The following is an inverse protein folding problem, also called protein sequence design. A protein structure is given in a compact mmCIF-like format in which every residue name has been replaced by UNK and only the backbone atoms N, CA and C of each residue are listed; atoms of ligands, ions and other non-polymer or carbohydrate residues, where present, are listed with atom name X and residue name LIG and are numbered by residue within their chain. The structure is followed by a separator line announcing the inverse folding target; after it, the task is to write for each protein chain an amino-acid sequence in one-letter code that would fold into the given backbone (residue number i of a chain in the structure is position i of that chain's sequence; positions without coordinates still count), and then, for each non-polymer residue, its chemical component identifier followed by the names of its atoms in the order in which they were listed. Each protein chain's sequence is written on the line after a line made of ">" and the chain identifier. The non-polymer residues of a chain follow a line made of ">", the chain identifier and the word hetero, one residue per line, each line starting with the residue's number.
data_IF_553526812485
#
_entry.id   IF_553526812485
#
_cell.length_a   1.000
_cell.length_b   1.000
_cell.length_c   1.000
_cell.angle_alpha   90.00
_cell.angle_beta   90.00
_cell.angle_gamma   90.00
#
_symmetry.space_group_name_H-M   'P 1'
#
loop_
_entity.id
_entity.type
_entity.pdbx_description
1 polymer ?
#
# COMPACT_ATOMS: atom_id res chain seq x y z
N UNK A 1 -0.65 18.51 -12.97
CA UNK A 1 -1.29 17.39 -13.22
C UNK A 1 -1.92 17.14 -12.67
N UNK A 2 -3.03 16.77 -12.47
CA UNK A 2 -3.86 16.73 -11.50
C UNK A 2 -4.42 15.08 -10.96
N UNK A 3 -3.81 14.31 -10.28
CA UNK A 3 -3.58 13.05 -9.88
C UNK A 3 -4.23 12.23 -8.20
N UNK A 4 -4.88 11.37 -8.56
CA UNK A 4 -5.44 10.71 -7.72
C UNK A 4 -4.72 9.65 -7.31
N UNK A 5 -4.15 9.60 -6.01
CA UNK A 5 -3.31 8.52 -5.59
C UNK A 5 -4.60 8.06 -4.27
N UNK A 6 -4.66 6.30 -5.37
CA UNK A 6 -5.84 5.79 -4.63
C UNK A 6 -4.65 4.04 -3.59
N UNK A 7 -5.23 4.24 -2.65
CA UNK A 7 -4.33 3.46 -1.85
C UNK A 7 -5.35 2.95 -0.26
N UNK A 8 -4.73 1.71 -0.31
CA UNK A 8 -5.48 1.61 1.07
C UNK A 8 -4.67 1.49 2.27
N UNK A 9 -3.58 2.05 2.22
CA UNK A 9 -2.45 2.23 3.38
C UNK A 9 -2.10 3.99 3.23
N UNK A 10 -1.82 4.50 3.98
CA UNK A 10 -1.01 5.62 4.21
C UNK A 10 -0.37 6.37 5.51
N UNK A 11 0.52 6.13 5.74
CA UNK A 11 1.51 7.03 7.05
C UNK A 11 1.21 8.16 6.84
N UNK A 12 1.31 8.61 8.11
CA UNK A 12 0.79 8.26 9.64
C UNK A 12 -0.57 7.91 9.77
N UNK A 13 -0.97 7.45 8.83
CA UNK A 13 -3.12 7.08 9.50
C UNK A 13 -3.31 5.78 9.86
N UNK A 14 -2.78 4.91 8.62
CA UNK A 14 -2.87 3.21 8.41
C UNK A 14 -1.80 2.71 8.05
N UNK A 15 -0.94 2.12 8.51
CA UNK A 15 0.32 1.39 7.66
C UNK A 15 0.44 -0.10 8.08
N UNK A 16 1.24 -1.29 7.04
CA UNK A 16 1.31 -2.44 8.07
C UNK A 16 2.51 -2.46 6.92
N UNK A 17 3.12 -1.63 6.22
CA UNK A 17 4.56 -2.20 5.20
C UNK A 17 4.60 -0.77 4.50
N UNK A 18 5.66 -1.23 3.79
CA UNK A 18 6.15 0.30 2.65
C UNK A 18 5.21 0.34 1.93
N UNK A 19 3.84 0.12 1.59
CA UNK A 19 3.26 0.66 0.76
C UNK A 19 2.75 2.30 1.39
N UNK A 20 2.33 1.69 2.91
CA UNK A 20 2.21 3.05 3.38
C UNK A 20 3.08 4.12 3.64
N UNK A 21 4.07 3.85 3.53
CA UNK A 21 5.40 4.63 3.52
C UNK A 21 5.47 5.33 2.53
N UNK A 22 5.29 4.42 1.00
CA UNK A 22 5.44 5.11 -0.24
C UNK A 22 4.33 6.24 -0.65
N UNK A 23 3.03 5.44 0.53
CA UNK A 23 1.88 6.73 0.25
C UNK A 23 1.80 7.93 0.87
N UNK A 24 2.54 8.02 2.41
CA UNK A 24 2.72 8.83 3.04
C UNK A 24 3.41 9.79 2.33
N UNK A 25 4.65 9.59 1.16
CA UNK A 25 5.71 10.60 1.33
C UNK A 25 5.22 10.78 -0.90
N UNK A 26 5.69 10.22 -1.39
CA UNK A 26 5.25 10.05 -2.74
C UNK A 26 4.38 11.12 -3.09
N UNK A 27 2.90 11.69 -2.49
CA UNK A 27 2.64 12.50 -2.72
C UNK A 27 2.86 13.67 -2.93
N UNK A 28 3.10 14.14 -1.44
CA UNK A 28 3.83 15.28 -1.43
C UNK A 28 5.12 15.36 -2.40
N UNK A 29 5.76 14.84 -2.31
CA UNK A 29 6.96 14.82 -3.22
C UNK A 29 6.55 15.18 -4.60
N UNK A 30 5.18 14.60 -5.01
CA UNK A 30 5.01 15.24 -6.24
C UNK A 30 4.26 16.63 -6.10
N UNK A 31 3.31 16.74 -5.46
CA UNK A 31 3.59 18.13 -4.97
C UNK A 31 4.20 19.39 -4.93
N UNK A 32 5.14 19.16 -4.62
CA UNK A 32 6.54 19.88 -4.46
C UNK A 32 7.06 20.25 -6.18
N UNK A 33 6.72 19.12 -6.98
CA UNK A 33 7.09 19.10 -8.65
C UNK A 33 6.08 20.21 -9.15
N UNK A 34 4.82 20.29 -8.37
CA UNK A 34 4.15 21.18 -8.88
C UNK A 34 2.39 20.64 -9.54
N UNK A 35 2.57 19.33 -9.02
CA UNK A 35 1.49 18.63 -9.38
C UNK A 35 0.47 18.98 -8.64
N UNK A 36 -0.95 19.09 -8.63
CA UNK A 36 -2.38 18.59 -7.86
C UNK A 36 -2.24 17.33 -7.29
N UNK A 37 -1.62 16.87 -6.63
CA UNK A 37 -1.96 15.50 -5.89
C UNK A 37 -2.72 15.35 -4.78
N UNK A 38 -3.68 14.31 -4.82
CA UNK A 38 -4.62 13.99 -3.39
C UNK A 38 -4.21 12.73 -3.30
N UNK A 39 -4.86 12.08 -2.23
CA UNK A 39 -4.72 10.78 -1.40
C UNK A 39 -6.51 10.56 -1.68
N UNK A 40 -6.83 9.13 -1.43
CA UNK A 40 -7.96 8.62 -1.41
C UNK A 40 -7.83 6.89 -1.09
N UNK A 41 -8.55 7.11 0.10
CA UNK A 41 -7.76 6.06 1.11
C UNK A 41 -9.85 4.92 2.13
N UNK A 42 -9.46 3.99 2.35
CA UNK A 42 -10.43 3.82 3.66
C UNK A 42 -10.64 4.92 4.81
N UNK A 43 -11.91 4.99 5.47
CA UNK A 43 -11.71 5.24 6.34
C UNK A 43 -12.16 4.32 7.78
N UNK A 44 -10.64 3.79 7.82
CA UNK A 44 -10.44 2.96 9.04
C UNK A 44 -10.90 3.52 10.86
N UNK A 45 -11.29 2.65 11.81
CA UNK A 45 -11.86 2.59 12.84
C UNK A 45 -10.38 3.17 13.51
N UNK A 46 -9.27 2.94 13.06
CA UNK A 46 -8.50 3.66 13.62
C UNK A 46 -8.03 5.42 13.47
N UNK A 47 -8.33 5.49 12.73
CA UNK A 47 -8.15 6.70 12.02
C UNK A 47 -9.39 6.98 12.66
N UNK A 48 -10.17 7.03 12.52
CA UNK A 48 -11.59 7.57 12.78
C UNK A 48 -11.82 7.98 14.38
N UNK A 49 -11.19 7.19 15.19
CA UNK A 49 -10.79 7.75 16.90
C UNK A 49 -9.84 8.43 16.95
N UNK A 50 -8.41 8.52 16.21
CA UNK A 50 -7.11 9.06 16.32
C UNK A 50 -7.40 10.49 15.82
N UNK A 51 -8.26 10.96 14.73
CA UNK A 51 -8.20 12.15 14.00
C UNK A 51 -9.41 12.63 14.15
N UNK A 52 -10.41 11.88 14.97
CA UNK A 52 -11.84 12.61 14.66
C UNK A 52 -12.12 14.46 14.72
N UNK A 53 -11.00 15.07 15.33
CA UNK A 53 -11.63 16.12 15.20
C UNK A 53 -10.69 17.04 13.94
N UNK A 54 -9.91 16.19 13.09
CA UNK A 54 -9.56 16.61 11.83
C UNK A 54 -10.48 16.42 10.46
N UNK A 55 -11.45 15.56 10.79
CA UNK A 55 -12.30 14.94 9.84
C UNK A 55 -13.54 15.80 9.54
N UNK A 56 -13.48 16.14 8.26
CA UNK A 56 -14.20 17.23 7.43
C UNK A 56 -15.01 16.39 6.75
N UNK A 57 -16.47 15.94 7.42
CA UNK A 57 -17.68 15.41 6.08
C UNK A 57 -17.97 16.53 5.47
N UNK A 58 -17.59 15.93 3.80
CA UNK A 58 -18.06 16.32 2.84
C UNK A 58 -19.42 16.07 2.06
N UNK A 59 -19.51 14.60 2.28
CA UNK A 59 -21.19 14.21 1.73
C UNK A 59 -21.34 12.25 1.78
N UNK A 60 -22.21 12.28 2.02
CA UNK A 60 -22.71 10.70 1.48
C UNK A 60 -23.05 10.29 -0.11
N UNK A 61 -23.27 9.22 -0.41
CA UNK A 61 -23.51 8.70 -1.72
C UNK A 61 -24.33 7.06 -1.07
N UNK A 62 -25.32 6.24 -1.99
CA UNK A 62 -25.39 4.80 -2.13
C UNK A 62 -24.50 4.46 -3.15
N UNK A 63 -23.72 3.18 -2.87
CA UNK A 63 -23.13 2.59 -3.51
C UNK A 63 -23.58 1.06 -4.26
N UNK A 64 -23.89 1.18 -5.12
CA UNK A 64 -24.34 -0.23 -5.51
C UNK A 64 -23.19 -1.40 -5.84
N UNK A 65 -23.65 -2.91 -4.94
CA UNK A 65 -22.07 -3.66 -5.05
C UNK A 65 -23.53 -4.87 -5.36
N UNK A 66 -23.59 -5.12 -6.86
CA UNK A 66 -24.58 -6.15 -7.24
C UNK A 66 -25.98 -5.27 -6.85
N UNK A 67 -26.14 -6.83 -6.62
CA UNK A 67 -28.00 -6.12 -5.24
C UNK A 67 -27.55 -5.83 -4.63
N UNK A 68 -26.36 -5.25 -3.71
CA UNK A 68 -26.54 -4.29 -2.35
C UNK A 68 -26.38 -3.33 -2.38
N UNK A 69 -26.83 -2.31 -1.96
CA UNK A 69 -27.37 -1.18 -1.59
C UNK A 69 -26.27 -0.72 -0.58
N UNK A 70 -25.02 0.08 -0.65
CA UNK A 70 -24.57 0.26 0.89
C UNK A 70 -23.75 1.93 0.75
N UNK A 71 -24.26 2.06 2.07
CA UNK A 71 -23.76 3.74 2.55
C UNK A 71 -22.52 3.78 1.77
N UNK A 72 -22.06 4.96 1.97
CA UNK A 72 -20.48 5.34 1.03
C UNK A 72 -20.46 7.32 2.27
N UNK A 73 -19.80 6.81 2.90
CA UNK A 73 -19.47 8.49 3.31
C UNK A 73 -17.90 9.18 2.79
N UNK A 74 -18.28 10.30 2.56
CA UNK A 74 -16.73 11.06 2.20
C UNK A 74 -16.35 11.58 2.67
N UNK A 75 -15.42 11.55 3.53
CA UNK A 75 -14.86 12.88 4.45
C UNK A 75 -13.48 13.15 3.60
N UNK A 76 -13.03 14.34 4.47
CA UNK A 76 -11.64 14.69 3.70
C UNK A 76 -10.80 15.26 5.15
N UNK A 77 -9.38 15.70 5.48
CA UNK A 77 -8.63 15.60 6.09
C UNK A 77 -7.38 16.22 5.44
N UNK A 78 -6.52 16.61 5.94
CA UNK A 78 -4.83 17.44 5.42
C UNK A 78 -3.91 16.10 6.25
N UNK A 79 -2.69 16.08 5.49
CA UNK A 79 -1.46 15.03 6.31
C UNK A 79 -0.74 15.88 5.28
N UNK A 80 0.15 16.22 6.02
CA UNK A 80 1.22 16.86 5.57
C UNK A 80 1.65 17.82 4.10
N UNK A 81 0.33 18.33 4.07
CA UNK A 81 0.46 19.64 2.94
C UNK A 81 -0.68 19.00 2.08
N UNK A 82 -0.39 17.67 2.09
CA UNK A 82 -1.44 16.59 1.23
C UNK A 82 -3.18 16.65 1.46
N UNK A 83 -3.89 16.73 0.59
CA UNK A 83 -5.37 16.49 1.25
C UNK A 83 -5.74 15.50 0.77
N UNK A 84 -6.14 14.33 1.68
CA UNK A 84 -6.38 13.48 1.76
C UNK A 84 -8.20 13.19 1.69
N UNK A 85 -8.42 11.92 1.37
CA UNK A 85 -10.13 12.08 1.02
C UNK A 85 -10.28 10.54 1.56
N UNK A 86 -11.34 9.81 2.59
CA UNK A 86 -11.15 8.79 2.84
C UNK A 86 -12.92 8.47 3.19
N UNK A 87 -12.90 6.97 2.31
CA UNK A 87 -14.76 6.66 2.33
C UNK A 87 -15.03 6.00 3.60
N UNK A 88 -15.92 6.42 3.75
CA UNK A 88 -16.43 5.81 5.35
C UNK A 88 -17.33 4.66 5.11
N UNK A 89 -17.40 3.41 5.74
CA UNK A 89 -18.48 2.44 5.95
C UNK A 89 -18.25 2.01 6.81
N UNK A 90 -18.97 1.42 7.84
CA UNK A 90 -18.54 1.33 9.42
C UNK A 90 -18.34 -0.33 9.34
N UNK A 91 -19.14 -0.72 8.25
CA UNK A 91 -19.52 -2.20 7.88
C UNK A 91 -18.22 -3.05 7.50
N UNK A 92 -17.58 -2.13 6.53
CA UNK A 92 -16.00 -2.14 5.96
C UNK A 92 -15.01 -2.55 6.72
N UNK A 93 -15.17 -1.07 7.06
CA UNK A 93 -13.89 -0.24 7.73
C UNK A 93 -13.86 0.19 9.58
N UNK A 94 -15.26 -0.53 10.14
CA UNK A 94 -14.89 -0.27 11.19
C UNK A 94 -14.33 -1.20 11.78
N UNK A 95 -13.27 -1.84 11.34
CA UNK A 95 -12.53 -2.58 12.05
C UNK A 95 -11.00 -2.79 12.49
N UNK A 96 -10.86 -3.54 13.84
CA UNK A 96 -9.09 -3.08 14.05
C UNK A 96 -8.30 -3.07 13.20
N UNK A 97 -8.03 -4.13 12.63
CA UNK A 97 -7.23 -4.52 11.84
C UNK A 97 -7.64 -3.96 10.37
N UNK A 98 -6.77 -3.82 9.81
CA UNK A 98 -6.78 -2.94 8.14
C UNK A 98 -6.85 -4.21 6.74
N UNK A 99 -6.53 -5.48 7.48
CA UNK A 99 -6.61 -6.45 6.55
C UNK A 99 -7.19 -8.06 7.80
N UNK A 100 -8.55 -8.16 7.38
CA UNK A 100 -9.15 -9.48 8.43
C UNK A 100 -9.19 -10.29 7.71
N UNK A 101 -9.73 -11.15 6.48
CA UNK A 101 -9.90 -12.14 6.17
C UNK A 101 -10.27 -11.94 4.53
N UNK A 102 -9.22 -12.99 3.66
CA UNK A 102 -9.57 -12.86 2.35
C UNK A 102 -10.68 -12.68 1.79
N UNK A 103 -11.53 -13.50 2.20
CA UNK A 103 -12.86 -13.38 1.53
C UNK A 103 -13.51 -11.94 1.59
N UNK A 104 -14.07 -11.69 2.81
CA UNK A 104 -14.64 -10.15 3.09
C UNK A 104 -13.79 -8.70 2.86
N UNK A 105 -12.17 -9.06 2.49
CA UNK A 105 -11.21 -8.36 1.78
C UNK A 105 -11.69 -8.20 0.84
N UNK A 106 -12.22 -9.04 0.14
CA UNK A 106 -12.29 -8.86 -1.53
C UNK A 106 -13.91 -8.12 -1.90
N UNK A 107 -15.23 -8.71 -0.77
CA UNK A 107 -15.85 -7.58 -0.76
C UNK A 107 -15.99 -6.27 -0.50
N UNK A 108 -14.97 -5.77 0.64
CA UNK A 108 -15.00 -4.26 0.96
C UNK A 108 -14.17 -3.69 -0.04
N UNK A 109 -13.15 -4.49 -0.64
CA UNK A 109 -12.28 -3.36 -1.71
C UNK A 109 -12.78 -3.05 -2.74
N UNK A 110 -14.10 -4.09 -3.21
CA UNK A 110 -14.72 -3.97 -3.93
C UNK A 110 -15.50 -2.64 -3.67
N UNK A 111 -16.17 -2.99 -2.96
CA UNK A 111 -17.00 -1.72 -2.56
C UNK A 111 -16.28 -0.42 -3.02
N UNK A 112 -14.60 -0.33 -2.00
CA UNK A 112 -13.61 0.86 -1.81
C UNK A 112 -13.93 1.53 -3.49
N UNK A 113 -13.39 0.35 -4.42
CA UNK A 113 -13.24 0.72 -5.76
C UNK A 113 -14.47 1.60 -6.65
N UNK A 114 -15.51 1.29 -5.81
CA UNK A 114 -16.83 2.18 -6.72
C UNK A 114 -16.82 3.15 -6.29
N UNK A 115 -16.79 2.80 -4.68
CA UNK A 115 -16.66 4.35 -4.21
C UNK A 115 -15.93 5.04 -4.20
N UNK A 116 -14.58 5.14 -5.35
CA UNK A 116 -13.46 6.10 -5.29
C UNK A 116 -13.84 6.67 -6.29
N UNK A 117 -14.76 5.72 -7.61
CA UNK A 117 -14.94 6.08 -8.74
C UNK A 117 -16.40 6.75 -9.05
N UNK A 118 -17.38 6.69 -7.88
CA UNK A 118 -18.64 7.48 -7.53
C UNK A 118 -18.15 8.87 -7.04
N UNK A 119 -16.45 9.10 -6.08
CA UNK A 119 -16.63 10.13 -5.22
C UNK A 119 -15.79 11.45 -6.08
N UNK A 120 -15.10 10.85 -7.04
CA UNK A 120 -14.66 11.41 -8.49
C UNK A 120 -15.45 12.50 -9.00
N UNK A 121 -15.15 13.74 -9.37
CA UNK A 121 -15.91 14.91 -9.91
C UNK A 121 -16.09 16.02 -9.18
N UNK A 122 -17.66 16.00 -9.34
CA UNK A 122 -18.17 16.95 -8.31
C UNK A 122 -18.05 16.69 -6.93
N UNK A 123 -18.24 15.56 -6.30
CA UNK A 123 -18.13 15.37 -4.94
C UNK A 123 -16.87 15.61 -4.28
N UNK A 124 -15.83 15.55 -4.74
CA UNK A 124 -14.15 15.82 -4.12
C UNK A 124 -14.07 17.48 -5.20
N UNK A 125 -14.75 17.87 -5.82
CA UNK A 125 -14.79 18.91 -6.44
C UNK A 125 -13.44 18.91 -7.17
N UNK A 126 -12.83 17.35 -7.73
CA UNK A 126 -12.05 16.76 -8.28
C UNK A 126 -12.16 15.97 -9.53
N UNK A 127 -11.71 16.43 -10.30
CA UNK A 127 -11.90 15.48 -11.71
C UNK A 127 -10.18 15.22 -12.02
N UNK A 128 -9.46 14.00 -11.81
CA UNK A 128 -8.05 14.02 -11.68
C UNK A 128 -7.65 13.65 -13.81
N UNK A 129 -6.34 13.63 -13.93
CA UNK A 129 -6.10 13.35 -15.07
C UNK A 129 -5.36 11.83 -15.09
N UNK A 130 -4.65 11.97 -13.93
CA UNK A 130 -4.40 10.17 -14.01
C UNK A 130 -5.19 10.08 -12.28
N UNK A 131 -4.96 8.56 -12.44
CA UNK A 131 -5.29 7.69 -11.17
C UNK A 131 -4.23 6.47 -11.07
N UNK A 132 -3.25 6.90 -9.40
CA UNK A 132 -2.32 6.21 -9.18
C UNK A 132 -2.89 5.14 -8.39
N UNK A 133 -3.04 4.21 -9.07
CA UNK A 133 -3.59 2.76 -8.61
C UNK A 133 -2.24 1.99 -7.53
N UNK A 134 -2.56 1.33 -6.55
CA UNK A 134 -1.77 0.93 -5.69
C UNK A 134 -2.31 -1.12 -5.30
N UNK A 135 -1.58 -1.60 -5.63
CA UNK A 135 -1.70 -3.06 -5.42
C UNK A 135 -3.31 -3.73 -5.75
N UNK A 136 -3.41 -5.30 -5.31
CA UNK A 136 -4.78 -5.54 -5.70
C UNK A 136 -6.43 -4.59 -5.11
N UNK A 137 -6.08 -4.26 -3.88
CA UNK A 137 -7.31 -3.62 -3.28
C UNK A 137 -7.52 -2.12 -4.42
N UNK A 138 -6.73 -1.91 -5.36
CA UNK A 138 -7.44 -0.70 -6.51
C UNK A 138 -7.72 -0.96 -8.06
N UNK A 139 -6.98 -2.14 -7.87
CA UNK A 139 -6.66 -3.28 -9.13
C UNK A 139 -8.08 -3.21 -10.48
N UNK A 140 -9.57 -3.42 -9.59
CA UNK A 140 -10.38 -3.29 -10.66
C UNK A 140 -10.73 -2.26 -11.03
N UNK A 141 -10.28 -0.93 -10.20
CA UNK A 141 -10.66 0.52 -11.43
C UNK A 141 -10.50 0.65 -12.25
N UNK A 142 -9.55 0.12 -13.25
CA UNK A 142 -9.33 0.40 -14.83
C UNK A 142 -10.72 -0.30 -15.66
N UNK A 143 -10.72 -1.81 -14.91
CA UNK A 143 -11.81 -2.39 -15.32
C UNK A 143 -12.91 -1.80 -15.64
N UNK A 144 -13.68 -1.38 -14.27
CA UNK A 144 -14.62 -0.61 -14.11
C UNK A 144 -14.98 1.08 -15.09
N UNK A 145 -13.66 1.73 -14.71
CA UNK A 145 -13.91 2.97 -15.74
C UNK A 145 -13.77 2.56 -17.28
N UNK A 146 -13.71 1.30 -17.83
CA UNK A 146 -13.47 0.58 -19.23
C UNK A 146 -15.05 0.08 -19.40
N UNK A 147 -15.65 -0.55 -18.42
CA UNK A 147 -16.81 -1.29 -18.60
C UNK A 147 -18.23 -0.38 -17.96
N UNK A 148 -18.06 0.49 -17.26
CA UNK A 148 -19.28 1.28 -16.39
C UNK A 148 -19.17 2.63 -16.64
N UNK A 149 -17.74 2.95 -16.97
CA UNK A 149 -17.57 4.23 -16.72
C UNK A 149 -17.14 5.30 -18.49
N UNK A 150 -16.99 4.78 -19.03
CA UNK A 150 -16.42 5.07 -20.59
C UNK A 150 -17.80 6.44 -21.17
N UNK A 151 -18.63 6.28 -20.71
CA UNK A 151 -19.93 7.06 -21.30
C UNK A 151 -20.07 8.31 -20.52
N UNK A 152 -19.37 8.40 -19.40
CA UNK A 152 -19.21 9.20 -17.94
C UNK A 152 -18.32 10.32 -18.36
N UNK A 153 -18.48 11.80 -19.20
CA UNK A 153 -18.00 12.55 -18.54
C UNK A 153 -16.43 12.74 -19.01
N UNK A 154 -15.87 13.36 -17.72
CA UNK A 154 -14.36 13.81 -17.56
C UNK A 154 -13.95 12.17 -17.28
N UNK A 155 -14.33 10.89 -16.94
CA UNK A 155 -13.76 9.48 -16.79
C UNK A 155 -13.32 8.98 -17.92
N UNK A 156 -13.90 9.35 -19.49
CA UNK A 156 -13.58 8.74 -20.36
C UNK A 156 -11.56 9.14 -20.47
N UNK A 157 -11.49 10.30 -20.14
CA UNK A 157 -10.04 11.25 -20.15
C UNK A 157 -9.05 10.87 -19.27
N UNK A 158 -9.47 10.18 -18.05
CA UNK A 158 -8.65 9.29 -16.84
C UNK A 158 -7.89 8.27 -17.49
N UNK A 159 -6.51 9.13 -17.25
CA UNK A 159 -5.31 7.74 -17.60
C UNK A 159 -5.22 7.17 -16.02
N UNK A 160 -4.87 5.64 -16.30
CA UNK A 160 -4.34 4.83 -14.66
C UNK A 160 -3.10 4.23 -14.88
N UNK A 161 -2.25 4.62 -14.06
CA UNK A 161 -0.99 4.02 -13.39
C UNK A 161 -0.98 3.27 -12.35
N UNK A 162 -0.67 1.62 -12.39
CA UNK A 162 -1.04 0.71 -11.20
C UNK A 162 0.81 0.87 -11.03
N UNK A 163 0.89 0.68 -9.60
CA UNK A 163 1.84 0.26 -8.65
C UNK A 163 2.17 -1.13 -8.54
N UNK A 164 2.64 -1.83 -8.46
CA UNK A 164 3.24 -3.27 -7.96
C UNK A 164 3.80 -3.15 -6.37
N UNK A 165 3.55 -3.39 -5.29
CA UNK A 165 4.44 -3.29 -4.54
C UNK A 165 4.36 -4.30 -3.65
N UNK A 166 3.77 -5.38 -3.77
CA UNK A 166 4.30 -6.86 -3.77
C UNK A 166 3.30 -7.90 -4.14
N UNK A 167 3.40 -8.66 -5.39
CA UNK A 167 3.30 -9.48 -6.23
C UNK A 167 2.64 -10.59 -5.21
N UNK A 168 3.06 -11.07 -4.26
CA UNK A 168 2.54 -12.45 -3.35
C UNK A 168 0.50 -12.42 -3.03
N UNK A 169 0.29 -10.71 -2.97
CA UNK A 169 -0.76 -10.26 -3.03
C UNK A 169 -1.83 -10.31 -3.70
N UNK A 170 -2.23 -10.88 -4.76
CA UNK A 170 -3.12 -10.60 -5.90
C UNK A 170 -4.68 -10.40 -5.67
N UNK A 171 -5.36 -10.29 -4.98
CA UNK A 171 -6.95 -10.71 -4.95
C UNK A 171 -7.35 -11.64 -5.76
N UNK A 172 -7.31 -12.66 -5.05
CA UNK A 172 -8.33 -14.03 -6.46
C UNK A 172 -9.42 -13.99 -5.57
N UNK A 173 -10.62 -14.74 -6.05
CA UNK A 173 -11.70 -15.10 -5.57
C UNK A 173 -12.46 -15.66 -6.61
N UNK A 174 -13.37 -16.11 -5.80
CA UNK A 174 -14.57 -16.86 -7.14
C UNK A 174 -15.03 -16.82 -7.75
N UNK A 175 -15.08 -16.75 -9.19
CA UNK A 175 -15.96 -15.66 -10.36
C UNK A 175 -17.38 -15.47 -10.23
N UNK A 176 -18.42 -16.29 -9.69
CA UNK A 176 -19.47 -15.80 -9.52
C UNK A 176 -19.57 -14.40 -8.48
N UNK A 177 -18.90 -15.14 -7.26
CA UNK A 177 -19.06 -13.25 -6.63
C UNK A 177 -18.43 -12.42 -7.18
N UNK A 178 -17.47 -12.13 -7.74
CA UNK A 178 -16.59 -11.52 -8.16
C UNK A 178 -17.59 -10.53 -9.30
N UNK A 179 -18.37 -10.96 -9.76
CA UNK A 179 -19.19 -10.79 -11.07
C UNK A 179 -20.24 -10.29 -10.35
N UNK A 180 -20.61 -10.70 -9.39
CA UNK A 180 -21.78 -9.93 -8.97
C UNK A 180 -21.34 -9.02 -8.12
N UNK A 181 -20.68 -8.97 -7.28
CA UNK A 181 -19.89 -8.12 -6.37
C UNK A 181 -19.47 -6.67 -7.70
N UNK A 182 -18.95 -6.50 -9.13
CA UNK A 182 -18.87 -5.53 -9.39
C UNK A 182 -19.44 -5.28 -10.93
N UNK A 183 -20.27 -6.63 -10.95
CA UNK A 183 -21.50 -6.24 -12.41
C UNK A 183 -20.47 -6.18 -13.27
N UNK A 184 -19.61 -7.19 -13.20
CA UNK A 184 -19.03 -7.34 -15.01
C UNK A 184 -19.70 -7.76 -15.58
N UNK A 185 -19.73 -7.40 -17.09
CA UNK A 185 -19.77 -8.21 -18.60
C UNK A 185 -19.19 -9.65 -18.57
N UNK A 186 -19.91 -10.29 -19.32
CA UNK A 186 -19.09 -11.74 -19.48
C UNK A 186 -18.08 -11.79 -20.25
N UNK A 187 -17.76 -10.37 -20.93
CA UNK A 187 -17.11 -10.54 -22.01
C UNK A 187 -15.84 -10.07 -21.53
N UNK A 188 -15.63 -9.74 -20.23
CA UNK A 188 -14.69 -8.68 -19.21
C UNK A 188 -13.76 -10.33 -18.94
N UNK A 189 -14.84 -11.44 -18.39
CA UNK A 189 -14.25 -12.24 -17.41
C UNK A 189 -13.69 -13.33 -18.25
N UNK A 190 -12.48 -12.72 -18.87
CA UNK A 190 -12.11 -14.03 -19.83
C UNK A 190 -10.39 -13.81 -19.21
N UNK A 191 -9.54 -15.41 -19.86
CA UNK A 191 -8.00 -15.18 -19.40
C UNK A 191 -7.76 -14.41 -19.87
N UNK A 192 -7.93 -13.53 -21.42
CA UNK A 192 -6.88 -12.72 -21.62
C UNK A 192 -7.01 -11.21 -20.68
N UNK A 193 -7.90 -10.67 -20.01
CA UNK A 193 -8.58 -9.98 -19.42
C UNK A 193 -8.49 -10.16 -17.35
N UNK A 194 -9.65 -10.36 -16.67
CA UNK A 194 -9.24 -10.51 -15.70
C UNK A 194 -9.39 -11.95 -14.59
N UNK A 195 -9.56 -12.96 -15.24
CA UNK A 195 -9.17 -14.28 -15.05
C UNK A 195 -7.71 -15.26 -14.95
N UNK A 196 -7.25 -15.64 -13.94
CA UNK A 196 -6.34 -16.59 -14.12
C UNK A 196 -6.69 -17.89 -13.69
N UNK A 197 -6.23 -18.60 -14.14
CA UNK A 197 -7.37 -20.31 -14.43
C UNK A 197 -8.43 -20.48 -13.87
N UNK A 198 -9.24 -19.55 -14.63
CA UNK A 198 -10.68 -19.81 -13.98
C UNK A 198 -11.29 -18.60 -12.92
N UNK A 199 -10.07 -18.07 -11.98
CA UNK A 199 -10.85 -17.05 -11.14
C UNK A 199 -10.51 -15.54 -11.21
N UNK A 200 -11.07 -14.83 -11.29
CA UNK A 200 -10.85 -13.54 -11.26
C UNK A 200 -9.65 -13.11 -10.03
N UNK A 201 -8.66 -12.63 -10.81
CA UNK A 201 -7.51 -11.75 -10.23
C UNK A 201 -7.07 -10.75 -9.96
N UNK A 202 -7.62 -9.24 -9.10
CA UNK A 202 -7.66 -8.24 -9.03
C UNK A 202 -6.41 -7.51 -9.71
N UNK A 203 -5.00 -8.44 -9.22
CA UNK A 203 -3.50 -7.58 -9.30
C UNK A 203 -3.90 -7.70 -11.22
N UNK A 204 -4.17 -8.73 -11.76
CA UNK A 204 -3.81 -9.13 -13.16
C UNK A 204 -4.91 -8.15 -13.85
N UNK A 205 -6.19 -8.02 -13.41
CA UNK A 205 -6.62 -6.96 -13.97
C UNK A 205 -6.42 -5.81 -13.83
N UNK A 206 -5.20 -4.84 -12.82
CA UNK A 206 -4.56 -3.35 -12.61
C UNK A 206 -3.65 -3.81 -13.86
N UNK A 207 -2.58 -4.62 -13.80
CA UNK A 207 -1.94 -4.90 -15.05
C UNK A 207 -2.45 -5.05 -16.04
N UNK A 208 -3.67 -5.54 -16.94
CA UNK A 208 -4.01 -5.66 -17.89
C UNK A 208 -4.91 -4.30 -18.39
N UNK A 209 -5.49 -4.05 -17.71
CA UNK A 209 -6.21 -2.43 -18.24
C UNK A 209 -5.65 -1.24 -17.91
N UNK A 210 -4.74 -0.98 -16.99
CA UNK A 210 -4.15 0.13 -17.17
C UNK A 210 -2.89 0.45 -18.17
N UNK A 211 -3.16 1.73 -18.33
CA UNK A 211 -2.12 2.69 -19.04
C UNK A 211 -0.44 2.13 -18.54
N UNK A 212 -0.01 2.31 -18.06
CA UNK A 212 1.10 2.01 -17.47
C UNK A 212 1.65 1.19 -16.00
N UNK A 213 2.16 0.66 -15.99
CA UNK A 213 2.49 -0.54 -14.97
C UNK A 213 3.98 0.42 -14.56
N UNK A 214 4.07 0.57 -12.77
CA UNK A 214 5.02 0.25 -12.23
C UNK A 214 5.37 -0.92 -11.25
N UNK A 215 7.04 -0.96 -10.51
CA UNK A 215 7.22 -1.56 -9.76
C UNK A 215 8.31 -0.81 -8.80
N UNK A 216 8.55 -1.24 -7.79
CA UNK A 216 9.65 -0.40 -6.52
C UNK A 216 10.70 -0.39 -6.88
N UNK A 217 11.40 -1.42 -7.98
CA UNK A 217 12.67 -1.60 -8.10
C UNK A 217 13.26 -1.88 -9.85
N UNK A 218 13.58 -1.09 -10.74
CA UNK A 218 14.46 -1.43 -11.86
C UNK A 218 14.58 -2.93 -11.84
N UNK A 219 15.56 -4.11 -10.92
CA UNK A 219 15.74 -5.23 -10.81
C UNK A 219 14.59 -5.95 -10.58
N UNK A 220 13.70 -5.40 -9.62
CA UNK A 220 12.51 -6.22 -9.43
C UNK A 220 11.66 -6.08 -10.59
N UNK A 221 11.77 -5.15 -11.28
CA UNK A 221 10.51 -5.13 -12.75
C UNK A 221 11.27 -6.23 -13.96
N UNK A 222 12.53 -7.03 -13.29
CA UNK A 222 13.17 -7.43 -14.56
C UNK A 222 12.57 -9.20 -13.76
N UNK A 223 13.06 -9.32 -12.61
CA UNK A 223 12.80 -10.61 -11.71
C UNK A 223 11.25 -11.06 -11.80
N UNK A 224 10.46 -10.07 -11.57
CA UNK A 224 8.78 -10.33 -11.82
C UNK A 224 8.36 -10.99 -13.36
N UNK A 225 9.12 -10.80 -13.89
CA UNK A 225 9.57 -11.05 -15.37
C UNK A 225 9.99 -13.23 -15.01
N UNK A 226 10.45 -13.53 -14.13
CA UNK A 226 10.38 -15.03 -14.32
C UNK A 226 9.71 -15.95 -13.32
N UNK A 227 9.90 -16.91 -13.27
CA UNK A 227 8.92 -18.04 -12.83
C UNK A 227 8.67 -18.09 -11.41
N UNK A 228 9.91 -17.59 -10.86
CA UNK A 228 10.85 -17.74 -9.48
C UNK A 228 10.21 -16.61 -8.60
N UNK A 229 9.79 -15.25 -9.80
CA UNK A 229 9.80 -14.00 -8.59
C UNK A 229 8.19 -13.72 -9.19
N UNK A 230 7.82 -13.91 -10.38
CA UNK A 230 6.56 -13.56 -11.08
C UNK A 230 5.25 -14.02 -10.08
N UNK A 231 5.09 -14.95 -9.09
CA UNK A 231 3.82 -15.74 -8.40
C UNK A 231 3.01 -16.04 -9.46
N UNK A 232 3.33 -16.44 -10.68
CA UNK A 232 2.34 -16.96 -11.39
C UNK A 232 2.10 -15.81 -12.64
N UNK A 233 2.69 -14.47 -12.64
CA UNK A 233 2.31 -13.45 -13.26
C UNK A 233 3.64 -13.27 -14.19
N UNK A 234 4.31 -13.94 -13.89
CA UNK A 234 5.94 -13.48 -14.92
C UNK A 234 5.84 -13.77 -16.60
N UNK A 235 4.43 -14.34 -17.00
CA UNK A 235 4.00 -14.46 -18.01
C UNK A 235 3.18 -13.35 -18.91
N UNK A 236 2.42 -12.97 -17.94
CA UNK A 236 1.50 -11.59 -18.22
C UNK A 236 2.50 -10.51 -18.19
N UNK A 237 3.46 -10.25 -16.91
CA UNK A 237 4.25 -9.51 -17.22
C UNK A 237 5.31 -8.92 -18.22
N UNK A 238 5.94 -10.38 -18.61
CA UNK A 238 6.91 -10.31 -19.82
C UNK A 238 6.04 -10.21 -21.13
N UNK A 239 5.06 -10.30 -21.19
CA UNK A 239 4.11 -9.86 -22.14
C UNK A 239 3.49 -8.56 -22.21
N UNK A 240 3.47 -7.43 -21.32
CA UNK A 240 3.03 -6.38 -21.31
C UNK A 240 4.32 -5.61 -20.80
N UNK A 241 5.52 -6.27 -21.19
CA UNK A 241 7.07 -5.29 -20.78
C UNK A 241 7.01 -3.87 -20.81
N UNK A 242 6.22 -3.81 -22.02
CA UNK A 242 6.53 -2.24 -23.35
C UNK A 242 5.47 -1.24 -22.59
N UNK A 243 5.21 -1.65 -21.07
CA UNK A 243 4.54 -0.31 -20.44
C UNK A 243 4.45 -1.01 -18.81
N UNK A 244 5.33 -1.80 -18.81
CA UNK A 244 6.31 -1.70 -16.97
C UNK A 244 7.92 -1.23 -17.18
N UNK A 245 7.72 -0.38 -15.75
CA UNK A 245 8.82 -0.11 -15.69
C UNK A 245 9.06 -0.30 -14.04
N UNK A 246 10.27 -0.21 -13.83
CA UNK A 246 10.39 -0.07 -11.99
C UNK A 246 11.55 1.32 -11.93
N UNK A 247 10.72 1.52 -10.44
CA UNK A 247 11.03 3.03 -10.19
C UNK A 247 11.51 2.70 -8.90
N UNK A 248 12.82 3.19 -8.22
CA UNK A 248 13.12 2.75 -7.05
C UNK A 248 12.38 3.38 -5.96
N UNK A 249 11.85 2.84 -4.72
CA UNK A 249 11.45 4.16 -3.54
C UNK A 249 12.20 4.97 -2.87
N UNK A 250 12.04 6.12 -3.01
CA UNK A 250 12.78 7.10 -2.11
C UNK A 250 12.64 7.22 -0.68
N UNK A 251 13.35 8.02 0.34
CA UNK A 251 13.33 7.43 1.67
C UNK A 251 12.87 9.35 2.08
N UNK A 252 11.71 9.42 2.85
CA UNK A 252 11.71 10.15 3.43
C UNK A 252 12.57 11.21 4.43
N UNK A 253 13.03 12.02 3.56
CA UNK A 253 14.55 12.92 4.11
C UNK A 253 14.10 13.91 5.21
N UNK A 254 12.54 13.92 5.60
CA UNK A 254 12.19 15.04 6.44
C UNK A 254 12.16 14.03 8.03
N UNK A 255 11.12 13.38 7.58
CA UNK A 255 10.52 11.94 8.57
C UNK A 255 12.42 11.13 9.45
N UNK A 256 12.95 10.78 8.32
CA UNK A 256 13.84 10.24 8.92
C UNK A 256 15.29 10.78 9.06
N UNK A 257 15.34 11.93 9.36
CA UNK A 257 16.46 13.04 9.12
C UNK A 257 17.11 12.52 10.71
N UNK A 258 18.04 12.47 10.99
CA UNK A 258 18.26 12.49 12.48
C UNK A 258 18.92 13.42 13.19
N UNK A 259 19.22 14.66 12.36
CA UNK A 259 19.31 15.82 13.01
C UNK A 259 18.53 16.82 13.82
N UNK A 260 17.08 16.09 13.17
CA UNK A 260 15.79 16.73 13.82
C UNK A 260 15.00 15.52 14.40
N UNK A 261 15.03 14.37 14.50
CA UNK A 261 14.39 13.21 15.06
C UNK A 261 14.16 13.17 16.27
N UNK A 262 13.49 13.63 16.91
CA UNK A 262 13.01 13.22 18.39
C UNK A 262 12.94 12.20 19.01
N UNK A 263 12.73 11.42 17.99
CA UNK A 263 12.43 9.83 18.74
C UNK A 263 14.13 8.79 19.09
N UNK A 264 15.18 9.60 18.56
CA UNK A 264 16.32 9.01 18.65
C UNK A 264 17.42 9.46 19.96
N UNK A 265 17.52 8.93 20.64
CA UNK A 265 18.25 9.45 21.73
C UNK A 265 19.59 10.50 22.23
N UNK A 266 19.63 10.63 20.77
CA UNK A 266 21.03 11.86 20.66
C UNK A 266 20.98 11.94 19.22
N UNK A 267 20.84 13.16 18.38
CA UNK A 267 20.49 13.99 17.20
C UNK A 267 22.16 13.78 16.87
N UNK A 268 21.64 13.70 15.46
CA UNK A 268 23.38 13.43 14.83
C UNK A 268 23.54 14.10 13.64
N UNK A 269 24.44 14.23 12.56
CA UNK A 269 24.97 15.18 11.35
C UNK A 269 25.77 13.94 10.61
N UNK A 270 26.09 14.01 9.47
CA UNK A 270 27.40 13.13 8.72
C UNK A 270 28.42 14.06 9.35
N UNK A 271 28.57 14.97 10.08
CA UNK A 271 30.02 15.80 10.48
C UNK A 271 30.20 14.77 11.86
N UNK A 272 29.27 14.30 13.03
CA UNK A 272 29.49 13.84 14.07
C UNK A 272 28.79 12.56 14.41
N UNK A 273 28.41 11.76 13.34
CA UNK A 273 27.45 10.49 13.44
C UNK A 273 27.90 9.37 14.48
N UNK A 274 29.71 9.37 13.95
CA UNK A 274 30.25 8.11 15.05
C UNK A 274 29.87 8.51 16.71
N UNK A 275 29.96 9.78 16.77
CA UNK A 275 29.20 10.30 18.41
C UNK A 275 27.96 9.87 18.45
N UNK A 276 26.72 10.82 17.82
CA UNK A 276 25.33 10.19 17.65
C UNK A 276 25.34 8.97 18.03
N UNK A 277 25.63 8.27 17.14
CA UNK A 277 24.97 6.93 16.88
C UNK A 277 25.39 5.84 18.11
N UNK A 278 26.98 6.15 18.53
CA UNK A 278 27.39 5.56 19.74
C UNK A 278 26.47 5.74 21.17
N UNK A 279 25.95 7.59 21.06
CA UNK A 279 25.13 7.57 22.09
C UNK A 279 23.86 7.17 22.16
N UNK A 280 23.31 6.72 20.74
CA UNK A 280 22.29 5.84 20.52
C UNK A 280 21.86 4.71 20.80
N UNK A 281 23.31 3.84 20.56
CA UNK A 281 23.34 2.28 20.65
C UNK A 281 23.40 2.46 22.20
N UNK A 282 24.18 3.15 22.96
CA UNK A 282 24.48 3.16 24.53
C UNK A 282 22.73 3.07 24.94
N UNK A 283 22.01 4.25 24.65
CA UNK A 283 20.77 4.21 25.35
C UNK A 283 19.52 2.61 24.95
N UNK A 284 19.96 2.07 23.66
CA UNK A 284 19.00 1.17 23.32
C UNK A 284 19.55 0.13 24.33
N UNK A 285 20.68 0.04 24.55
CA UNK A 285 21.74 -1.19 25.12
C UNK A 285 21.27 -1.13 26.54
N UNK A 286 20.62 0.18 27.45
CA UNK A 286 19.85 0.65 28.27
C UNK A 286 18.77 0.17 28.39
N UNK A 287 17.99 0.20 27.54
CA UNK A 287 16.49 0.01 27.53
C UNK A 287 16.45 -1.37 27.27
N UNK A 288 16.83 -1.90 26.80
CA UNK A 288 16.53 -3.25 26.62
C UNK A 288 17.68 -4.50 27.33
N UNK A 289 18.19 -3.81 28.25
CA UNK A 289 18.93 -3.98 29.21
C UNK A 289 20.25 -5.12 28.91
N UNK A 290 21.03 -4.72 27.66
CA UNK A 290 21.92 -5.35 27.25
C UNK A 290 23.25 -4.99 27.93
N UNK A 291 24.22 -5.81 27.87
CA UNK A 291 25.70 -4.98 28.08
C UNK A 291 26.07 -3.44 27.72
N UNK A 292 26.56 -2.84 28.10
CA UNK A 292 27.04 -1.89 27.58
C UNK A 292 28.38 -2.00 27.21
N UNK A 293 28.53 -2.78 25.58
CA UNK A 293 29.49 -2.85 25.22
C UNK A 293 29.83 -1.75 24.00
N UNK A 294 30.68 -0.84 23.67
CA UNK A 294 31.07 0.25 22.67
C UNK A 294 31.56 -0.58 21.58
N UNK A 295 32.27 -1.66 21.43
CA UNK A 295 32.94 -1.95 20.67
C UNK A 295 32.16 -3.51 19.54
N UNK A 296 31.06 -4.04 20.82
CA UNK A 296 30.53 -5.31 20.48
C UNK A 296 29.37 -4.88 19.19
N UNK A 297 29.31 -5.15 17.86
CA UNK A 297 28.44 -4.92 16.83
C UNK A 297 27.12 -5.10 17.62
N UNK A 298 26.44 -4.19 17.49
CA UNK A 298 24.78 -4.47 17.47
C UNK A 298 24.11 -4.51 16.54
N UNK A 299 22.99 -5.97 16.13
CA UNK A 299 22.56 -5.86 14.94
C UNK A 299 21.35 -6.03 15.58
N UNK A 300 20.60 -5.36 14.28
CA UNK A 300 19.16 -5.06 14.58
C UNK A 300 18.13 -5.32 13.73
N UNK A 301 16.79 -6.38 13.71
CA UNK A 301 16.02 -6.36 12.53
C UNK A 301 14.50 -6.09 13.14
N UNK A 302 14.25 -4.93 12.41
CA UNK A 302 12.89 -4.15 12.76
C UNK A 302 11.60 -4.61 11.64
N UNK A 303 10.86 -5.64 11.80
CA UNK A 303 9.62 -5.99 10.44
C UNK A 303 8.94 -6.93 10.85
N UNK A 304 7.84 -7.02 10.35
CA UNK A 304 6.70 -8.33 10.26
C UNK A 304 7.68 -9.71 10.21
N UNK A 305 7.05 -10.54 11.15
CA UNK A 305 7.08 -11.76 11.29
C UNK A 305 6.80 -12.73 10.31
N UNK A 306 7.81 -12.81 9.12
CA UNK A 306 6.80 -13.87 8.15
C UNK A 306 7.92 -14.45 7.14
N UNK A 307 7.98 -15.18 6.44
CA UNK A 307 9.25 -16.08 5.77
C UNK A 307 9.37 -14.94 4.46
N UNK A 308 8.42 -13.72 4.22
CA UNK A 308 9.24 -13.10 3.22
C UNK A 308 10.55 -11.94 3.64
N UNK A 309 10.33 -12.03 4.78
CA UNK A 309 11.48 -11.08 5.59
C UNK A 309 12.90 -11.88 5.90
N UNK A 310 12.47 -13.34 5.19
CA UNK A 310 13.84 -14.09 5.91
C UNK A 310 14.01 -14.72 6.77
N UNK A 311 13.35 -14.87 7.75
CA UNK A 311 13.14 -15.31 9.27
C UNK A 311 14.42 -16.70 9.19
N UNK A 312 13.34 -17.52 8.06
CA UNK A 312 14.11 -19.14 7.76
C UNK A 312 15.41 -18.92 7.91
N UNK A 313 16.23 -18.36 7.13
CA UNK A 313 17.14 -17.70 6.78
C UNK A 313 18.08 -17.55 8.19
N UNK A 314 17.61 -16.38 9.04
CA UNK A 314 18.47 -15.99 9.86
C UNK A 314 18.09 -17.33 11.29
N UNK A 315 16.71 -17.68 11.33
CA UNK A 315 16.97 -19.38 12.30
C UNK A 315 17.85 -20.22 12.09
N UNK A 316 17.99 -20.57 10.48
CA UNK A 316 19.24 -21.69 10.04
C UNK A 316 20.74 -20.80 11.01
N UNK A 317 20.89 -19.93 10.97
CA UNK A 317 22.28 -19.61 11.44
C UNK A 317 22.27 -18.70 12.94
N UNK A 318 20.86 -18.89 13.38
CA UNK A 318 21.32 -18.00 14.53
C UNK A 318 22.22 -18.02 15.79
N UNK A 319 22.09 -20.11 16.14
CA UNK A 319 22.93 -20.23 17.09
C UNK A 319 24.57 -19.96 16.67
N UNK A 320 24.83 -20.34 15.69
CA UNK A 320 25.86 -19.86 15.05
C UNK A 320 26.28 -18.84 15.31
N UNK A 321 25.18 -17.76 15.23
CA UNK A 321 25.81 -16.06 15.05
C UNK A 321 25.62 -15.81 16.76
N UNK A 322 24.97 -16.52 17.44
CA UNK A 322 24.95 -15.85 18.87
C UNK A 322 26.06 -16.78 19.80
N UNK A 323 26.90 -17.18 19.29
CA UNK A 323 28.24 -17.73 19.25
C UNK A 323 29.42 -16.44 19.14
N UNK A 324 29.68 -16.10 17.97
CA UNK A 324 30.10 -14.57 18.02
C UNK A 324 29.88 -13.79 18.75
N UNK A 325 31.08 -12.68 19.51
CA UNK A 325 30.82 -11.17 19.98
C UNK A 325 29.93 -10.06 19.71
N UNK A 326 28.84 -10.29 19.74
CA UNK A 326 27.56 -9.62 19.06
C UNK A 326 26.79 -9.31 19.90
N UNK A 327 25.76 -8.09 19.76
CA UNK A 327 24.19 -8.12 20.35
C UNK A 327 23.48 -8.59 19.46
N UNK A 328 22.14 -8.85 19.69
CA UNK A 328 20.95 -9.08 18.86
C UNK A 328 19.56 -8.73 19.45
N UNK A 329 19.00 -7.95 18.53
CA UNK A 329 17.79 -7.40 18.57
C UNK A 329 16.86 -7.47 17.81
N UNK A 330 15.45 -8.20 17.64
CA UNK A 330 14.47 -8.03 17.43
C UNK A 330 13.42 -7.78 17.44
N UNK A 331 12.32 -6.56 16.63
CA UNK A 331 11.46 -6.67 16.97
C UNK A 331 10.56 -6.66 16.06
N UNK A 332 9.51 -7.28 16.25
CA UNK A 332 8.71 -7.37 15.33
C UNK A 332 7.03 -8.08 15.92
N UNK A 333 5.80 -8.51 14.86
CA UNK A 333 4.98 -9.22 15.70
C UNK A 333 3.88 -9.88 13.79
N UNK A 334 3.98 -11.21 14.19
CA UNK A 334 3.52 -11.41 12.61
C UNK A 334 3.36 -13.29 12.70
N UNK A 335 3.36 -13.68 12.46
CA UNK A 335 3.18 -15.19 12.16
C UNK A 335 3.50 -16.04 13.75
N UNK A 336 2.59 -16.37 14.29
CA UNK A 336 2.69 -17.40 15.64
C UNK A 336 3.79 -18.37 15.86
N UNK A 337 4.37 -18.76 14.42
CA UNK A 337 5.47 -19.81 14.50
C UNK A 337 6.73 -19.10 14.95
N UNK A 338 6.79 -18.25 14.20
CA UNK A 338 8.17 -16.68 14.07
C UNK A 338 8.29 -16.56 15.56
N UNK A 339 7.16 -16.32 16.50
CA UNK A 339 7.43 -15.10 17.66
C UNK A 339 7.44 -15.96 18.73
N UNK A 340 7.17 -17.85 18.56
CA UNK A 340 7.83 -18.50 19.61
C UNK A 340 9.35 -18.87 19.86
#
# INVERSE_FOLDING_TARGET
>A
MKILFVTSELSPLASTGGLGDVAGSLPQALRQLGHDVRVIMPLYKTIKESYASELHFLRWSIIRLGWRTMYSGLFSMEVQGVPVYLIDNDFYFGHESLYIDYSFDIERFSFFQRAVLEAMGQPMAFEPDILHLNDWQTGMIPVLLESHYQSCGFHRQVRSLMTLHNLKHQGIHGRERVQDLLDLPDDTMTESKVLMKGEPNFLKAGIVFSSRVTTVSPTYAREIMTDYFGEGLDGLLASQSWKLSGILNGIDTELYNPESDPEIASSFSAKNWIRGKGACKKALQDELDLPREAKVPLLAMVTRLDSQKGLDLLLHILDELLEEDLQFVLLGTGDPSYEK
#
